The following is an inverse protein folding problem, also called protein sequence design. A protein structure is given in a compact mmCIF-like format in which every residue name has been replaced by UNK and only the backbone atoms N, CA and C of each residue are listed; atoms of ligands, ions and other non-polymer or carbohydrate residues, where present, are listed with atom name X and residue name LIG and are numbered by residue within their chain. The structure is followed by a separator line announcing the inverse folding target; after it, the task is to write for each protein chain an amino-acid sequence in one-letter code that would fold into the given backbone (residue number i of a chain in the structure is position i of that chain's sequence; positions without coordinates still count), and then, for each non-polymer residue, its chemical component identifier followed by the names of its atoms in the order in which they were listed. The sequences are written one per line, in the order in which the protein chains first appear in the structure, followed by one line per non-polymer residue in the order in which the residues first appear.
data_IF_461993123152
#
_entry.id   IF_461993123152
#
_cell.length_a   1.000
_cell.length_b   1.000
_cell.length_c   1.000
_cell.angle_alpha   90.00
_cell.angle_beta   90.00
_cell.angle_gamma   90.00
#
_symmetry.space_group_name_H-M   'P 1'
#
loop_
_entity.id
_entity.type
_entity.pdbx_description
1 polymer ?
#
# COMPACT_ATOMS: atom_id res chain seq x y z
N UNK A 1 -10.40 -25.14 21.27
CA UNK A 1 -9.26 -24.12 20.97
C UNK A 1 -10.30 -22.63 20.85
N UNK A 2 -10.22 -21.57 21.41
CA UNK A 2 -10.73 -20.93 21.12
C UNK A 2 -10.01 -19.39 20.45
N UNK A 3 -11.40 -19.42 19.34
CA UNK A 3 -10.56 -18.78 18.40
C UNK A 3 -10.87 -17.20 18.31
N UNK A 4 -9.83 -16.39 18.57
CA UNK A 4 -9.73 -15.07 18.56
C UNK A 4 -10.11 -14.12 17.48
N UNK A 5 -11.64 -13.67 17.84
CA UNK A 5 -12.03 -12.53 17.26
C UNK A 5 -11.23 -11.21 16.78
N UNK A 6 -11.00 -10.74 15.89
CA UNK A 6 -10.26 -9.38 15.41
C UNK A 6 -11.29 -8.18 14.96
N UNK A 7 -10.97 -7.51 14.60
CA UNK A 7 -11.40 -5.91 14.13
C UNK A 7 -10.88 -5.54 13.33
N UNK A 8 -10.83 -4.69 11.71
CA UNK A 8 -9.94 -4.16 11.54
C UNK A 8 -10.81 -2.93 10.82
N UNK A 9 -10.74 -1.72 11.16
CA UNK A 9 -11.69 -0.02 10.29
C UNK A 9 -10.61 0.56 9.33
N UNK A 10 -10.83 0.52 8.65
CA UNK A 10 -10.71 1.23 6.77
C UNK A 10 -11.07 2.54 6.52
N UNK A 11 -10.87 3.47 7.17
CA UNK A 11 -11.39 4.82 6.41
C UNK A 11 -11.71 5.17 5.01
N UNK A 12 -12.18 6.15 4.61
CA UNK A 12 -12.50 6.36 2.97
C UNK A 12 -11.33 6.34 2.50
N UNK A 13 -9.92 6.81 2.73
CA UNK A 13 -9.02 6.92 2.46
C UNK A 13 -8.66 5.88 2.06
N UNK A 14 -8.02 4.97 3.30
CA UNK A 14 -7.37 3.80 3.62
C UNK A 14 -8.35 2.95 2.43
N UNK A 15 -9.56 2.31 2.07
CA UNK A 15 -10.17 1.81 1.29
C UNK A 15 -9.95 2.42 -0.06
N UNK A 16 -9.54 3.42 -0.86
CA UNK A 16 -9.63 3.80 -1.90
C UNK A 16 -8.14 3.42 -2.41
N UNK A 17 -7.14 3.54 -1.44
CA UNK A 17 -5.68 3.52 -1.54
C UNK A 17 -5.56 1.56 -1.62
N UNK A 18 -5.68 0.91 -0.82
CA UNK A 18 -5.67 -0.56 -0.85
C UNK A 18 -6.10 -1.04 -1.96
N UNK A 19 -7.80 -0.56 -2.16
CA UNK A 19 -8.54 -0.92 -3.39
C UNK A 19 -7.85 -0.68 -4.75
N UNK A 20 -7.42 0.53 -4.87
CA UNK A 20 -6.79 1.17 -6.27
C UNK A 20 -5.55 0.38 -6.48
N UNK A 21 -5.17 -0.09 -5.08
CA UNK A 21 -3.33 -0.61 -5.24
C UNK A 21 -3.59 -1.92 -5.82
N UNK A 22 -5.11 -2.77 -5.06
CA UNK A 22 -4.88 -4.12 -5.53
C UNK A 22 -5.49 -4.09 -7.48
N UNK A 23 -6.19 -3.46 -7.51
CA UNK A 23 -6.80 -3.37 -8.77
C UNK A 23 -5.64 -3.19 -9.55
N UNK A 24 -5.02 -2.08 -9.43
CA UNK A 24 -3.75 -1.55 -10.44
C UNK A 24 -2.55 -2.56 -10.63
N UNK A 25 -2.21 -3.67 -9.44
CA UNK A 25 -1.03 -4.62 -9.54
C UNK A 25 -1.57 -5.68 -10.74
N UNK A 26 -3.00 -5.71 -11.19
CA UNK A 26 -3.53 -6.73 -11.81
C UNK A 26 -3.78 -6.52 -13.23
N UNK A 27 -4.57 -5.32 -12.64
CA UNK A 27 -5.02 -4.41 -14.50
C UNK A 27 -4.81 -2.75 -14.39
N UNK A 28 -4.68 -2.33 -16.29
CA UNK A 28 -4.33 -1.12 -15.78
C UNK A 28 -5.74 -0.26 -15.58
N UNK A 29 -6.29 0.03 -14.58
CA UNK A 29 -7.25 0.82 -13.91
C UNK A 29 -7.52 1.79 -13.22
N UNK A 30 -8.71 2.45 -12.94
CA UNK A 30 -8.69 3.44 -12.86
C UNK A 30 -9.69 3.43 -11.28
N UNK A 31 -9.90 3.62 -9.94
CA UNK A 31 -10.84 3.20 -9.11
C UNK A 31 -11.48 4.23 -8.06
N UNK A 32 -12.51 4.33 -7.90
CA UNK A 32 -12.81 5.14 -6.29
C UNK A 32 -13.94 4.34 -5.95
N UNK A 33 -13.66 4.51 -4.59
CA UNK A 33 -14.84 4.02 -3.46
C UNK A 33 -15.24 5.53 -2.77
N UNK A 34 -16.72 5.25 -2.47
CA UNK A 34 -17.34 6.71 -1.87
C UNK A 34 -18.26 5.57 -1.29
N UNK A 35 -18.67 6.36 0.41
CA UNK A 35 -19.32 5.56 1.18
C UNK A 35 -20.82 6.73 1.45
N UNK A 36 -21.66 6.39 1.08
CA UNK A 36 -23.08 6.95 1.06
C UNK A 36 -24.38 5.96 1.87
N UNK A 37 -24.99 6.47 2.45
CA UNK A 37 -25.61 5.61 3.18
C UNK A 37 -25.71 4.36 4.00
N UNK A 38 -25.14 4.22 4.59
CA UNK A 38 -23.87 2.90 5.12
C UNK A 38 -23.89 1.83 3.92
N UNK A 39 -23.32 2.74 2.91
CA UNK A 39 -23.05 1.52 1.32
C UNK A 39 -22.10 1.75 0.90
N UNK A 40 -21.03 0.90 0.59
CA UNK A 40 -19.54 1.18 -0.12
C UNK A 40 -20.09 1.16 -1.78
N UNK A 41 -19.97 2.78 -2.66
CA UNK A 41 -20.13 2.32 -3.84
C UNK A 41 -18.80 2.13 -4.52
N UNK A 42 -18.42 1.64 -5.49
CA UNK A 42 -17.30 1.04 -5.79
C UNK A 42 -17.84 1.40 -8.00
N UNK A 43 -16.91 2.28 -7.93
CA UNK A 43 -16.34 3.10 -9.52
C UNK A 43 -15.00 2.55 -9.93
N UNK A 44 -14.87 1.48 -11.08
CA UNK A 44 -14.18 0.90 -11.86
C UNK A 44 -13.74 1.20 -13.08
N UNK A 45 -13.10 1.92 -13.86
CA UNK A 45 -12.36 2.23 -15.08
C UNK A 45 -11.58 1.01 -15.52
N UNK A 46 -11.58 -0.16 -16.30
CA UNK A 46 -10.22 -1.27 -16.70
C UNK A 46 -9.74 -0.52 -18.05
N UNK A 47 -9.31 -0.34 -18.36
CA UNK A 47 -8.52 -0.52 -19.78
C UNK A 47 -8.61 -1.54 -20.30
N UNK A 48 -8.90 -1.88 -21.30
CA UNK A 48 -9.27 -3.27 -22.38
C UNK A 48 -8.04 -3.00 -23.16
N UNK A 49 -7.03 -4.06 -23.41
CA UNK A 49 -6.43 -4.64 -24.80
C UNK A 49 -7.00 -4.45 -25.75
N UNK A 50 -6.74 -3.45 -26.92
CA UNK A 50 -7.02 -3.40 -28.41
C UNK A 50 -8.55 -4.45 -29.07
N UNK A 51 -9.67 -3.89 -28.34
CA UNK A 51 -10.73 -4.84 -29.34
C UNK A 51 -11.74 -3.83 -29.72
N UNK A 52 -12.55 -4.32 -30.50
CA UNK A 52 -13.48 -3.59 -31.53
C UNK A 52 -14.84 -2.90 -30.57
N UNK A 53 -14.71 -3.32 -29.06
CA UNK A 53 -15.79 -2.62 -28.71
C UNK A 53 -15.66 -1.21 -27.72
N UNK A 54 -14.01 -0.71 -27.44
CA UNK A 54 -14.23 0.06 -26.65
C UNK A 54 -12.75 -0.07 -25.62
N UNK A 55 -12.17 0.80 -25.78
CA UNK A 55 -10.31 0.67 -25.04
C UNK A 55 -10.89 0.76 -23.52
N UNK A 56 -12.02 0.84 -22.92
CA UNK A 56 -11.68 0.51 -21.45
C UNK A 56 -13.58 -0.01 -21.39
N UNK A 57 -14.04 -1.11 -20.16
CA UNK A 57 -15.16 -1.03 -19.29
C UNK A 57 -15.05 -0.21 -18.06
N UNK A 58 -16.23 0.52 -18.15
CA UNK A 58 -16.62 0.65 -16.65
C UNK A 58 -17.72 -0.12 -16.29
N UNK A 59 -16.87 -0.25 -14.46
CA UNK A 59 -17.96 -1.03 -13.75
C UNK A 59 -18.08 -0.85 -12.10
N UNK A 60 -19.28 -0.41 -12.18
CA UNK A 60 -19.83 0.30 -10.87
C UNK A 60 -20.48 -0.82 -10.16
N UNK A 61 -20.65 -0.81 -9.10
CA UNK A 61 -21.51 -1.73 -7.63
C UNK A 61 -21.96 -0.71 -6.72
N UNK A 62 -22.57 -1.38 -5.77
CA UNK A 62 -22.88 -0.96 -4.54
C UNK A 62 -22.52 -2.09 -3.30
N UNK A 63 -22.15 -1.71 -2.43
CA UNK A 63 -21.91 -2.94 -1.42
C UNK A 63 -22.51 -2.63 0.33
N UNK A 64 -24.03 -3.22 0.12
CA UNK A 64 -24.72 -2.66 1.61
C UNK A 64 -24.34 -4.25 2.55
N UNK A 65 -24.82 -3.69 3.77
CA UNK A 65 -25.07 -4.97 4.76
C UNK A 65 -26.60 -5.74 4.25
N UNK A 66 -27.11 -6.62 4.44
CA UNK A 66 -27.96 -6.96 4.30
C UNK A 66 -28.10 -8.70 4.90
N UNK A 67 -28.69 -8.57 6.06
CA UNK A 67 -28.96 -9.81 6.90
C UNK A 67 -27.95 -10.15 7.39
N UNK A 68 -26.44 -9.37 7.66
CA UNK A 68 -25.01 -9.49 8.55
C UNK A 68 -24.31 -9.86 7.12
N UNK A 69 -24.55 -10.02 6.43
CA UNK A 69 -23.65 -10.41 4.97
C UNK A 69 -23.46 -8.98 4.00
N UNK A 70 -22.28 -8.97 3.23
CA UNK A 70 -21.87 -7.78 2.31
C UNK A 70 -22.98 -8.48 1.25
N UNK A 71 -23.78 -7.69 0.69
CA UNK A 71 -24.42 -7.90 -0.43
C UNK A 71 -23.96 -6.78 -1.67
N UNK A 72 -23.87 -7.43 -2.81
CA UNK A 72 -23.21 -6.35 -3.85
C UNK A 72 -25.07 -6.42 -4.77
N UNK A 73 -25.15 -4.87 -5.05
CA UNK A 73 -26.51 -4.35 -6.06
C UNK A 73 -26.14 -3.81 -6.72
N UNK A 74 -27.12 -3.16 -7.49
CA UNK A 74 -26.94 -1.86 -8.59
C UNK A 74 -25.75 -2.21 -9.57
N UNK A 75 -24.83 -3.66 -9.55
CA UNK A 75 -24.22 -4.09 -10.40
C UNK A 75 -23.99 -3.60 -11.79
N UNK A 76 -23.48 -3.08 -12.53
CA UNK A 76 -23.68 -2.39 -13.92
C UNK A 76 -22.41 -2.19 -15.02
N UNK A 77 -21.94 -3.02 -15.74
CA UNK A 77 -20.82 -3.17 -16.61
C UNK A 77 -21.00 -2.52 -17.81
N UNK A 78 -20.26 -1.67 -18.45
CA UNK A 78 -20.54 -0.60 -19.40
C UNK A 78 -21.79 0.03 -19.25
N UNK A 79 -22.78 -0.16 -20.50
CA UNK A 79 -24.23 0.31 -20.28
C UNK A 79 -25.22 -0.83 -19.57
N UNK A 80 -24.59 -2.12 -19.45
CA UNK A 80 -25.78 -3.36 -18.80
C UNK A 80 -25.92 -3.23 -17.81
N UNK A 81 -26.80 -3.11 -17.21
CA UNK A 81 -27.15 -3.16 -16.18
C UNK A 81 -27.61 -4.32 -15.36
N UNK A 82 -27.20 -4.95 -14.74
CA UNK A 82 -27.27 -6.44 -14.14
C UNK A 82 -28.21 -6.48 -13.01
N UNK A 83 -29.36 -7.22 -13.26
CA UNK A 83 -30.35 -7.79 -12.08
C UNK A 83 -29.69 -7.92 -10.79
N UNK A 84 -29.96 -7.40 -9.34
CA UNK A 84 -29.30 -7.85 -8.74
C UNK A 84 -28.82 -9.23 -7.78
N UNK A 85 -30.03 -9.70 -8.23
CA UNK A 85 -29.47 -12.17 -8.01
C UNK A 85 -28.85 -12.20 -8.28
N UNK A 86 -27.95 -11.66 -9.80
CA UNK A 86 -27.08 -12.07 -10.22
C UNK A 86 -25.82 -11.73 -9.71
N UNK A 87 -26.15 -10.11 -9.23
CA UNK A 87 -24.89 -9.05 -9.36
C UNK A 87 -23.76 -10.13 -8.41
N UNK A 88 -24.28 -10.74 -7.69
CA UNK A 88 -22.97 -11.32 -6.47
C UNK A 88 -22.45 -12.57 -7.45
N UNK A 89 -23.14 -13.56 -8.18
CA UNK A 89 -22.55 -14.75 -8.86
C UNK A 89 -21.86 -14.12 -9.72
N UNK A 90 -21.85 -12.69 -10.35
CA UNK A 90 -21.03 -12.49 -11.52
C UNK A 90 -19.59 -11.63 -11.29
N UNK A 91 -19.75 -11.10 -10.21
CA UNK A 91 -18.57 -10.72 -9.45
C UNK A 91 -17.46 -11.88 -9.30
N UNK A 92 -18.15 -12.71 -8.24
CA UNK A 92 -17.56 -14.08 -7.81
C UNK A 92 -16.95 -14.72 -8.86
N UNK A 93 -17.46 -14.92 -10.12
CA UNK A 93 -17.40 -15.17 -11.58
C UNK A 93 -15.73 -15.03 -12.13
N UNK A 94 -16.22 -13.44 -12.19
CA UNK A 94 -15.06 -12.71 -12.30
C UNK A 94 -14.07 -12.44 -11.45
N UNK A 95 -13.82 -12.88 -10.27
CA UNK A 95 -12.82 -12.84 -9.23
C UNK A 95 -11.93 -14.18 -9.46
N UNK A 96 -13.16 -15.35 -9.66
CA UNK A 96 -12.39 -16.55 -9.61
C UNK A 96 -11.27 -16.71 -10.98
N UNK A 97 -11.18 -16.11 -11.91
CA UNK A 97 -10.86 -15.80 -12.78
C UNK A 97 -9.64 -15.23 -13.26
N UNK A 98 -9.18 -14.30 -12.10
CA UNK A 98 -8.46 -13.43 -11.31
C UNK A 98 -7.26 -14.15 -10.30
N UNK A 99 -6.09 -13.41 -10.20
CA UNK A 99 -5.21 -13.95 -8.81
C UNK A 99 -5.82 -13.38 -7.98
N UNK A 100 -7.25 -12.79 -7.74
CA UNK A 100 -7.71 -12.62 -6.64
C UNK A 100 -8.74 -13.47 -5.98
N UNK A 101 -8.77 -14.93 -6.32
CA UNK A 101 -9.03 -15.76 -6.31
C UNK A 101 -8.73 -16.24 -5.00
N UNK A 102 -7.65 -16.79 -4.18
CA UNK A 102 -7.23 -16.81 -3.22
C UNK A 102 -7.50 -15.64 -2.06
N UNK A 103 -7.52 -14.70 -2.09
CA UNK A 103 -7.73 -13.35 -1.37
C UNK A 103 -9.27 -13.69 -0.57
N UNK A 104 -10.17 -13.80 -2.38
CA UNK A 104 -11.72 -13.53 -1.82
C UNK A 104 -12.26 -15.00 -0.93
N UNK A 105 -11.29 -16.28 -1.09
CA UNK A 105 -11.29 -16.85 -0.68
C UNK A 105 -11.35 -17.09 0.97
N UNK A 106 -10.06 -16.76 0.90
CA UNK A 106 -9.86 -16.03 2.34
C UNK A 106 -10.56 -15.18 3.29
N UNK A 107 -10.85 -13.91 2.38
CA UNK A 107 -11.78 -13.10 2.66
C UNK A 107 -13.15 -13.96 3.59
N UNK A 108 -13.77 -14.69 2.54
CA UNK A 108 -14.90 -14.52 2.85
C UNK A 108 -14.87 -15.88 4.09
N UNK A 109 -13.70 -16.78 3.97
CA UNK A 109 -13.93 -17.76 5.03
C UNK A 109 -13.40 -17.40 6.46
N UNK A 110 -12.69 -16.20 6.37
CA UNK A 110 -12.07 -16.18 7.76
C UNK A 110 -12.98 -14.56 8.17
N UNK A 111 -13.95 -13.84 7.43
CA UNK A 111 -14.69 -12.50 7.99
C UNK A 111 -16.16 -12.87 8.64
N UNK A 112 -16.34 -12.91 9.70
CA UNK A 112 -17.57 -12.88 10.33
C UNK A 112 -18.46 -11.79 10.11
N UNK A 113 -18.05 -10.41 10.55
CA UNK A 113 -18.98 -9.34 10.63
C UNK A 113 -18.51 -8.15 9.38
N UNK A 114 -19.31 -7.42 8.92
CA UNK A 114 -18.67 -6.37 8.28
C UNK A 114 -19.77 -5.47 8.53
N UNK A 115 -19.19 -3.90 9.03
CA UNK A 115 -20.39 -2.93 9.10
C UNK A 115 -19.44 -2.09 8.06
N UNK A 116 -20.43 -1.31 7.72
CA UNK A 116 -20.34 -0.12 6.70
C UNK A 116 -21.20 1.11 7.58
N UNK A 117 -20.24 2.40 7.77
CA UNK A 117 -20.64 3.56 8.62
C UNK A 117 -20.48 4.82 7.82
N UNK A 118 -20.82 5.82 8.09
CA UNK A 118 -19.78 6.82 7.46
C UNK A 118 -18.67 7.60 7.16
N UNK A 119 -17.54 7.06 8.20
CA UNK A 119 -16.18 7.58 8.66
C UNK A 119 -16.03 5.97 7.70
N UNK A 120 -16.43 4.88 7.54
CA UNK A 120 -15.32 3.78 6.94
C UNK A 120 -16.01 2.74 6.67
N UNK A 121 -15.54 0.94 6.59
CA UNK A 121 -16.06 0.11 6.45
C UNK A 121 -14.78 -0.83 8.13
N UNK A 122 -15.69 -1.45 8.69
CA UNK A 122 -15.26 -1.93 9.95
C UNK A 122 -15.42 -3.63 9.16
N UNK A 123 -14.30 -4.48 9.75
CA UNK A 123 -14.57 -5.82 9.27
C UNK A 123 -14.24 -6.89 10.66
N UNK A 124 -14.88 -7.77 11.15
CA UNK A 124 -14.28 -8.67 12.34
C UNK A 124 -14.34 -10.10 11.28
N UNK A 125 -12.93 -10.07 11.81
CA UNK A 125 -12.90 -12.27 10.94
C UNK A 125 -11.61 -12.89 12.63
N UNK A 126 -12.08 -13.85 12.12
CA UNK A 126 -11.54 -15.01 13.07
C UNK A 126 -9.96 -15.00 12.63
N UNK A 127 -8.82 -14.48 13.65
CA UNK A 127 -7.38 -15.44 13.69
C UNK A 127 -7.12 -17.10 13.54
N UNK A 128 -6.93 -17.46 12.81
CA UNK A 128 -6.65 -18.94 12.80
C UNK A 128 -5.00 -19.55 13.56
N UNK A 129 -4.93 -20.29 14.44
CA UNK A 129 -3.27 -20.21 15.11
C UNK A 129 -2.99 -20.88 13.99
N UNK A 130 -2.92 -21.79 12.76
CA UNK A 130 -2.75 -22.35 12.14
C UNK A 130 -2.09 -21.45 10.58
N UNK A 131 -1.41 -20.52 11.05
CA UNK A 131 -0.04 -20.15 10.31
C UNK A 131 1.05 -20.42 10.78
N UNK A 132 1.75 -21.81 10.16
CA UNK A 132 2.91 -21.71 10.36
C UNK A 132 4.08 -20.38 9.07
N UNK A 133 4.00 -19.30 9.92
CA UNK A 133 4.41 -18.18 9.58
C UNK A 133 6.07 -18.68 9.22
N UNK A 134 6.47 -19.03 9.43
CA UNK A 134 8.01 -19.70 9.01
C UNK A 134 8.06 -20.27 7.64
N UNK A 135 6.89 -21.17 7.85
CA UNK A 135 6.61 -22.09 6.42
C UNK A 135 6.03 -21.46 5.36
N UNK A 136 5.13 -20.36 5.34
CA UNK A 136 4.29 -19.64 4.63
C UNK A 136 5.12 -18.38 4.38
N UNK A 137 6.35 -17.87 5.48
CA UNK A 137 7.66 -16.76 4.90
C UNK A 137 8.80 -17.80 4.30
N UNK A 138 8.39 -18.47 3.57
CA UNK A 138 9.07 -18.86 2.33
C UNK A 138 9.35 -17.30 1.79
N UNK A 139 9.75 -16.03 1.94
CA UNK A 139 10.84 -15.41 1.76
C UNK A 139 11.43 -16.34 1.16
N UNK A 140 12.14 -16.83 -0.13
CA UNK A 140 13.70 -17.65 -0.26
C UNK A 140 14.32 -16.84 0.88
N UNK A 141 15.28 -17.71 1.46
CA UNK A 141 16.10 -17.38 2.69
C UNK A 141 17.27 -16.62 2.30
N UNK A 142 17.19 -16.03 0.70
CA UNK A 142 18.25 -15.22 -0.03
C UNK A 142 17.59 -13.75 0.43
N UNK A 143 16.12 -13.80 -0.06
CA UNK A 143 15.38 -12.08 0.33
C UNK A 143 15.53 -11.94 1.69
N UNK A 144 15.49 -12.58 3.31
CA UNK A 144 15.62 -12.37 3.95
C UNK A 144 17.20 -11.40 4.95
N UNK A 145 17.90 -12.52 4.10
CA UNK A 145 19.51 -11.86 4.21
C UNK A 145 19.88 -10.64 3.40
N UNK A 146 18.90 -10.52 2.41
CA UNK A 146 19.33 -9.13 1.75
C UNK A 146 18.80 -8.11 2.36
N UNK A 147 17.33 -8.31 2.92
CA UNK A 147 16.99 -7.21 4.17
C UNK A 147 17.84 -7.05 5.51
N UNK A 148 18.36 -8.06 5.47
CA UNK A 148 19.01 -7.90 6.60
C UNK A 148 20.67 -6.72 6.22
N UNK A 149 21.04 -7.30 4.93
CA UNK A 149 21.95 -6.91 4.42
C UNK A 149 21.58 -5.11 4.45
N UNK A 150 21.15 -4.91 4.24
CA UNK A 150 20.44 -2.99 3.64
C UNK A 150 20.32 -2.70 5.85
N UNK A 151 19.61 -3.64 6.29
CA UNK A 151 19.82 -2.76 7.85
C UNK A 151 20.76 -2.44 8.27
N UNK A 152 22.17 -3.18 7.84
CA UNK A 152 23.12 -2.97 8.44
C UNK A 152 23.72 -1.94 7.66
N UNK A 153 23.60 -1.98 6.08
CA UNK A 153 23.70 -0.73 5.13
C UNK A 153 22.90 1.05 5.81
N UNK A 154 21.68 0.54 6.68
CA UNK A 154 21.39 1.75 7.14
C UNK A 154 22.11 1.93 8.56
N UNK A 155 21.98 1.01 9.18
CA UNK A 155 22.71 1.42 10.29
C UNK A 155 24.06 2.10 10.01
N UNK A 156 25.50 2.10 9.23
CA UNK A 156 26.51 2.72 8.63
C UNK A 156 26.36 4.05 8.05
N UNK A 157 24.98 3.98 7.47
CA UNK A 157 24.93 5.53 7.36
C UNK A 157 24.19 6.60 8.29
N UNK A 158 23.96 5.88 9.38
CA UNK A 158 23.53 6.81 10.40
C UNK A 158 24.52 7.11 11.24
N UNK A 159 25.42 6.34 11.50
CA UNK A 159 26.42 6.42 12.05
C UNK A 159 26.88 7.63 11.99
N UNK A 160 27.38 7.86 10.52
CA UNK A 160 27.99 9.13 9.70
C UNK A 160 26.98 9.94 9.94
N UNK A 161 26.25 9.96 10.22
CA UNK A 161 25.24 11.10 9.48
C UNK A 161 25.08 12.67 11.16
N UNK A 162 25.42 13.79 10.76
CA UNK A 162 25.74 14.57 11.21
C UNK A 162 24.32 15.11 12.06
N UNK A 163 23.82 15.22 13.74
CA UNK A 163 22.94 14.82 14.55
C UNK A 163 22.53 16.37 14.31
N UNK A 164 23.54 17.53 13.59
CA UNK A 164 23.21 19.03 13.62
C UNK A 164 22.22 19.10 12.25
N UNK A 165 22.13 18.19 11.98
CA UNK A 165 21.22 18.54 10.27
C UNK A 165 20.26 17.20 10.35
N UNK A 166 18.97 17.90 9.77
CA UNK A 166 17.82 16.65 9.44
C UNK A 166 18.14 15.33 8.39
N UNK A 167 17.90 14.13 8.57
CA UNK A 167 18.06 13.01 8.06
C UNK A 167 17.68 13.51 6.78
N UNK A 168 18.16 13.96 5.59
CA UNK A 168 17.52 13.40 3.94
C UNK A 168 16.83 11.81 3.44
N UNK A 169 15.74 11.88 3.17
CA UNK A 169 15.49 10.30 2.76
C UNK A 169 16.40 9.90 2.21
N UNK A 170 16.92 10.51 0.85
CA UNK A 170 18.03 10.69 -0.26
C UNK A 170 19.17 10.42 0.30
N UNK A 171 19.72 10.72 1.38
CA UNK A 171 20.76 10.12 2.33
C UNK A 171 20.54 8.87 2.64
N UNK A 172 19.75 8.32 2.48
CA UNK A 172 19.39 6.84 3.16
C UNK A 172 19.20 5.99 1.72
N UNK A 173 18.19 6.60 1.09
CA UNK A 173 18.08 5.99 -0.15
C UNK A 173 19.23 5.61 -1.44
N UNK A 174 20.12 6.51 -1.55
CA UNK A 174 20.96 6.76 -2.78
C UNK A 174 22.16 5.75 -2.36
N UNK A 175 22.96 5.20 -0.87
CA UNK A 175 23.97 4.70 -0.85
C UNK A 175 23.51 3.25 -0.66
N UNK A 176 21.92 2.91 -0.46
CA UNK A 176 20.91 1.43 -0.53
C UNK A 176 21.19 1.36 -1.79
N UNK A 177 20.34 1.77 -2.28
CA UNK A 177 20.26 1.42 -4.18
C UNK A 177 21.13 1.69 -4.92
N UNK A 178 22.77 2.18 -4.37
CA UNK A 178 23.97 2.32 -5.18
C UNK A 178 24.58 0.61 -4.73
N UNK A 179 24.52 0.33 -3.70
CA UNK A 179 24.35 -1.15 -3.06
C UNK A 179 23.57 -2.24 -3.69
N UNK A 180 22.53 -1.70 -4.29
CA UNK A 180 21.70 -2.54 -4.19
C UNK A 180 22.53 -2.87 -5.98
N UNK A 181 22.62 -2.07 -6.59
CA UNK A 181 23.06 -1.55 -8.14
C UNK A 181 24.40 -1.98 -7.90
N UNK A 182 25.50 -2.55 -7.22
CA UNK A 182 26.38 -3.28 -6.93
C UNK A 182 26.46 -4.42 -7.24
N UNK A 183 25.23 -4.99 -5.98
CA UNK A 183 25.33 -6.30 -5.61
C UNK A 183 24.72 -7.59 -6.45
N UNK A 184 23.57 -6.85 -7.48
CA UNK A 184 22.98 -7.36 -8.20
C UNK A 184 22.71 -7.10 -9.80
N UNK A 185 22.43 -8.10 -9.98
CA UNK A 185 21.95 -8.32 -11.45
C UNK A 185 20.80 -8.42 -12.45
N UNK A 186 20.64 -7.89 -13.99
CA UNK A 186 19.32 -7.55 -14.20
C UNK A 186 18.13 -9.09 -13.46
N UNK A 187 19.27 -9.82 -13.57
CA UNK A 187 17.57 -10.97 -13.06
C UNK A 187 17.20 -11.16 -11.57
N UNK A 188 17.80 -10.71 -11.08
CA UNK A 188 17.51 -10.20 -9.42
C UNK A 188 17.61 -8.83 -8.78
N UNK A 189 17.14 -8.26 -9.43
CA UNK A 189 17.35 -6.41 -9.39
C UNK A 189 15.60 -6.55 -8.93
N UNK A 190 14.74 -7.14 -9.00
CA UNK A 190 13.52 -6.85 -8.52
C UNK A 190 13.36 -7.30 -6.82
N UNK A 191 14.03 -8.40 -6.83
CA UNK A 191 14.30 -8.91 -5.46
C UNK A 191 14.97 -7.86 -4.41
N UNK A 192 16.12 -7.62 -4.86
CA UNK A 192 16.81 -6.36 -4.76
C UNK A 192 16.34 -5.56 -4.32
N UNK A 193 15.81 -5.00 -5.08
CA UNK A 193 14.77 -3.66 -4.97
C UNK A 193 13.52 -3.84 -3.95
N UNK A 194 13.28 -4.81 -3.64
CA UNK A 194 12.10 -5.21 -2.31
C UNK A 194 12.66 -5.58 -1.10
N UNK A 195 13.96 -5.86 -1.31
CA UNK A 195 14.53 -5.87 -0.03
C UNK A 195 15.14 -4.19 0.46
N UNK A 196 15.46 -3.95 -0.04
CA UNK A 196 16.17 -1.93 -0.24
C UNK A 196 14.99 -1.61 0.62
N UNK A 197 13.51 -1.86 -0.31
CA UNK A 197 12.38 -1.21 0.06
C UNK A 197 11.85 -1.22 1.35
N UNK A 198 11.86 -2.62 1.82
CA UNK A 198 11.35 -3.61 3.01
C UNK A 198 12.44 -2.78 4.17
N UNK A 199 13.58 -3.06 4.11
CA UNK A 199 14.67 -2.28 5.22
C UNK A 199 15.06 -1.25 5.49
N UNK A 200 14.10 -0.32 4.55
CA UNK A 200 14.49 1.24 4.78
C UNK A 200 12.80 1.52 5.07
N UNK A 201 11.67 1.02 5.52
CA UNK A 201 10.71 1.18 5.62
C UNK A 201 10.80 0.97 7.34
N UNK A 202 11.47 -0.25 7.79
CA UNK A 202 11.52 -1.04 8.91
C UNK A 202 12.07 0.37 9.66
N UNK A 203 12.78 1.10 8.95
CA UNK A 203 13.88 2.44 9.47
C UNK A 203 12.79 3.64 9.87
N UNK A 204 12.63 4.36 8.54
CA UNK A 204 11.14 4.98 8.43
C UNK A 204 10.04 5.14 9.04
N UNK A 205 9.39 3.65 9.14
CA UNK A 205 8.52 3.50 9.77
C UNK A 205 8.18 2.50 10.83
N UNK A 206 9.43 2.81 11.48
CA UNK A 206 9.66 1.93 12.47
C UNK A 206 8.94 1.84 14.13
N UNK A 207 7.96 2.68 14.13
CA UNK A 207 6.86 2.96 15.01
C UNK A 207 5.40 2.58 14.65
N UNK A 208 5.25 2.50 13.03
CA UNK A 208 4.09 2.36 12.75
C UNK A 208 4.61 0.53 12.05
N UNK A 209 5.45 0.05 11.99
CA UNK A 209 5.62 -1.37 11.29
C UNK A 209 6.17 -2.28 12.75
N UNK A 210 7.05 -1.72 13.74
CA UNK A 210 7.81 -2.86 14.99
C UNK A 210 6.78 -2.98 15.68
N UNK A 211 5.41 -2.50 15.93
CA UNK A 211 4.63 -2.82 16.63
C UNK A 211 3.49 -3.98 16.46
N UNK A 212 3.93 -4.74 14.60
CA UNK A 212 3.14 -5.51 14.25
C UNK A 212 3.90 -6.76 13.94
N UNK A 213 5.35 -6.72 14.31
CA UNK A 213 5.78 -7.79 13.61
C UNK A 213 6.58 -8.77 15.30
N UNK A 214 6.24 -10.15 15.68
CA UNK A 214 6.53 -10.67 16.66
C UNK A 214 8.44 -10.86 16.86
N UNK A 215 8.92 -10.15 16.36
CA UNK A 215 10.57 -10.06 15.99
C UNK A 215 10.95 -8.82 15.43
N UNK A 216 12.02 -8.03 15.94
CA UNK A 216 12.50 -6.80 15.80
C UNK A 216 13.43 -6.97 14.60
N UNK A 217 13.03 -6.72 13.32
CA UNK A 217 13.34 -6.27 12.11
C UNK A 217 14.16 -4.62 11.53
N UNK A 218 14.25 -4.26 12.60
CA UNK A 218 14.56 -2.85 12.44
C UNK A 218 16.69 -3.01 12.03
N UNK A 219 17.19 -1.91 11.86
CA UNK A 219 18.58 -1.70 12.03
C UNK A 219 19.37 -1.80 13.44
N UNK A 220 20.24 -2.58 13.84
CA UNK A 220 20.41 -2.79 14.99
C UNK A 220 21.23 -1.63 16.05
N UNK A 221 20.48 -0.76 15.84
CA UNK A 221 21.37 0.81 16.51
C UNK A 221 20.41 1.63 17.37
N UNK A 222 20.66 2.13 18.31
CA UNK A 222 20.15 2.81 19.08
C UNK A 222 19.25 4.47 18.52
N UNK A 223 20.96 4.67 17.62
CA UNK A 223 20.63 5.90 17.06
C UNK A 223 19.39 6.35 16.17
N UNK A 224 18.42 7.08 16.09
CA UNK A 224 17.24 7.61 15.34
C UNK A 224 17.26 8.37 14.98
N UNK A 225 17.03 8.86 13.32
CA UNK A 225 17.12 10.54 13.42
C UNK A 225 15.91 10.06 12.77
N UNK A 226 14.43 10.93 12.54
CA UNK A 226 13.87 11.00 11.73
C UNK A 226 13.98 11.61 10.04
N UNK A 227 13.64 10.41 9.67
CA UNK A 227 14.01 10.51 7.78
C UNK A 227 12.94 11.99 7.24
N UNK A 228 13.69 13.08 6.40
CA UNK A 228 12.29 13.72 5.65
C UNK A 228 13.05 14.06 4.39
N UNK A 229 11.69 14.17 3.55
CA UNK A 229 11.59 15.21 2.48
C UNK A 229 11.09 16.08 2.91
N UNK A 230 11.41 17.32 2.06
CA UNK A 230 11.30 19.09 2.09
C UNK A 230 10.76 19.36 3.39
N UNK A 231 11.66 18.78 4.32
CA UNK A 231 12.12 19.04 6.10
C UNK A 231 10.63 18.58 6.87
N UNK A 232 10.04 17.37 5.90
CA UNK A 232 8.75 16.96 6.43
C UNK A 232 8.98 15.56 7.08
N UNK A 233 9.07 14.92 7.89
CA UNK A 233 9.38 13.87 8.38
C UNK A 233 7.80 12.71 7.94
N UNK A 234 6.62 13.34 7.80
CA UNK A 234 5.62 12.53 7.64
C UNK A 234 5.71 12.11 6.04
N UNK A 235 5.61 13.15 5.12
CA UNK A 235 5.80 13.08 3.98
C UNK A 235 7.01 11.81 3.81
N UNK A 236 8.02 11.71 4.45
CA UNK A 236 8.74 10.02 3.88
C UNK A 236 8.09 8.95 4.50
N UNK A 237 7.74 8.73 5.41
CA UNK A 237 6.46 8.02 5.88
C UNK A 237 5.52 7.58 4.86
N UNK A 238 4.75 8.57 4.18
CA UNK A 238 4.06 8.35 3.46
C UNK A 238 4.74 8.13 2.02
N UNK A 239 5.69 8.29 1.83
CA UNK A 239 6.64 7.91 0.63
C UNK A 239 6.77 6.60 0.59
N UNK A 240 7.79 6.24 1.40
CA UNK A 240 8.16 5.48 1.59
C UNK A 240 7.13 3.44 2.23
N UNK A 241 6.17 3.80 3.19
CA UNK A 241 5.17 3.03 3.23
C UNK A 241 4.17 2.86 1.60
N UNK A 242 4.16 3.37 0.59
CA UNK A 242 3.55 3.61 -0.50
C UNK A 242 3.99 3.06 -1.19
N UNK A 243 5.49 3.26 -1.58
CA UNK A 243 6.59 2.14 -2.31
C UNK A 243 6.87 0.98 -2.13
N UNK A 244 6.79 0.41 -0.47
CA UNK A 244 7.26 -0.75 -0.22
C UNK A 244 5.84 -1.32 -0.54
N UNK A 245 4.76 -0.68 0.25
CA UNK A 245 3.34 -1.78 -0.38
C UNK A 245 3.22 -1.72 -2.13
N UNK A 246 3.80 -1.09 -2.83
CA UNK A 246 3.75 -0.91 -4.67
C UNK A 246 4.77 -1.88 -4.43
N UNK A 247 5.64 -2.17 -4.02
CA UNK A 247 6.65 -3.21 -4.38
C UNK A 247 6.45 -4.59 -4.29
N UNK A 248 5.70 -4.79 -2.83
CA UNK A 248 5.72 -6.26 -2.04
C UNK A 248 4.77 -6.79 -2.52
N UNK A 249 3.30 -6.34 -2.99
CA UNK A 249 2.28 -6.70 -2.53
C UNK A 249 1.43 -7.16 -1.81
N UNK A 250 -0.16 -7.11 -2.07
CA UNK A 250 -0.59 -7.40 -0.68
C UNK A 250 -0.53 -9.11 0.07
N UNK A 251 0.27 -9.83 -0.47
CA UNK A 251 0.36 -10.89 -0.38
C UNK A 251 1.47 -10.79 1.16
N UNK A 252 3.20 -10.47 0.66
CA UNK A 252 3.82 -9.97 1.70
C UNK A 252 3.21 -8.83 2.46
N UNK A 253 2.80 -7.86 1.95
CA UNK A 253 1.91 -6.76 3.00
C UNK A 253 0.91 -7.42 4.41
N UNK A 254 0.40 -8.70 3.81
CA UNK A 254 -0.74 -9.52 4.52
C UNK A 254 0.21 -10.65 5.41
N UNK A 255 2.11 -10.62 4.79
CA UNK A 255 2.90 -11.24 5.96
C UNK A 255 3.42 -10.46 7.08
N UNK A 256 3.60 -8.93 6.82
CA UNK A 256 4.25 -8.23 7.29
C UNK A 256 3.54 -7.32 8.26
N UNK A 257 2.10 -7.48 7.86
CA UNK A 257 0.97 -6.84 8.50
C UNK A 257 0.35 -7.98 9.46
N UNK A 258 0.82 -9.49 9.67
CA UNK A 258 -0.10 -10.61 9.74
C UNK A 258 -1.26 -10.76 10.82
N UNK A 259 -0.44 -10.23 11.85
CA UNK A 259 -0.66 -10.18 13.37
C UNK A 259 -1.15 -8.34 13.93
N UNK A 260 -2.11 -8.10 13.55
CA UNK A 260 -2.54 -6.58 13.78
C UNK A 260 -2.75 -6.34 15.16
N UNK A 261 -2.17 -5.39 15.71
CA UNK A 261 -2.92 -4.59 16.56
C UNK A 261 -1.79 -2.77 16.18
N UNK A 262 -2.82 -1.25 16.32
CA UNK A 262 -1.98 -0.44 16.97
C UNK A 262 -1.92 0.91 15.65
N UNK A 263 -2.58 0.47 14.38
CA UNK A 263 -2.51 1.97 13.35
C UNK A 263 -3.66 3.11 14.05
N UNK A 264 -4.52 2.09 15.17
CA UNK A 264 -5.55 2.94 15.26
C UNK A 264 -5.19 4.44 16.48
N UNK A 265 -4.45 4.34 17.04
CA UNK A 265 -4.03 5.61 18.48
C UNK A 265 -3.61 6.61 17.74
N UNK A 266 -3.60 6.86 16.53
CA UNK A 266 -2.74 8.29 15.60
C UNK A 266 -3.67 8.88 14.45
N UNK A 267 -5.13 9.60 15.19
CA UNK A 267 -5.21 10.28 14.32
C UNK A 267 -6.86 10.55 14.32
N UNK A 268 -6.68 11.55 15.67
CA UNK A 268 -7.71 12.74 15.70
C UNK A 268 -7.16 13.69 14.87
N UNK A 269 -7.89 14.36 13.83
CA UNK A 269 -8.28 15.29 12.95
C UNK A 269 -6.98 16.28 12.66
N UNK A 270 -6.95 16.18 11.34
CA UNK A 270 -6.01 16.71 10.31
C UNK A 270 -6.54 17.67 9.09
N UNK A 271 -8.08 16.78 8.49
CA UNK A 271 -8.73 17.07 6.96
C UNK A 271 -7.78 16.74 5.82
N UNK A 272 -8.10 17.18 4.99
CA UNK A 272 -7.26 16.84 3.45
C UNK A 272 -6.51 17.25 3.28
N UNK A 273 -5.15 16.29 2.88
CA UNK A 273 -3.70 17.25 2.14
C UNK A 273 -3.54 16.72 1.15
N UNK A 274 -3.40 17.67 0.22
CA UNK A 274 -2.50 18.00 -1.27
C UNK A 274 -0.99 17.12 -1.08
N UNK A 275 -0.57 17.13 -0.08
CA UNK A 275 0.93 16.70 -0.03
C UNK A 275 0.90 15.64 0.39
N UNK A 276 0.04 15.12 1.60
CA UNK A 276 -0.15 13.44 1.57
C UNK A 276 -0.16 12.57 0.62
N UNK A 277 -1.02 13.23 -0.34
CA UNK A 277 -1.27 12.57 -1.70
C UNK A 277 -0.49 12.31 -2.77
N UNK A 278 0.32 13.64 -2.42
CA UNK A 278 1.45 13.93 -3.56
C UNK A 278 2.59 12.69 -2.79
N UNK A 279 2.67 12.62 -1.93
CA UNK A 279 3.38 11.55 -1.07
C UNK A 279 2.90 10.25 -1.34
N UNK A 280 1.98 9.74 -0.96
CA UNK A 280 1.51 8.54 -1.77
C UNK A 280 1.36 8.31 -3.54
N UNK A 281 1.20 8.64 -3.87
CA UNK A 281 1.09 8.95 -5.35
C UNK A 281 2.90 8.65 -5.83
N UNK A 282 3.70 9.65 -5.44
CA UNK A 282 4.60 8.98 -5.87
C UNK A 282 6.03 8.43 -5.46
N UNK A 283 5.24 7.63 -3.76
CA UNK A 283 5.54 6.42 -3.47
C UNK A 283 4.88 5.04 -3.82
N UNK A 284 4.18 5.41 -4.57
CA UNK A 284 3.16 4.17 -5.18
C UNK A 284 4.23 4.23 -6.37
N UNK A 285 3.95 5.17 -7.58
CA UNK A 285 5.28 5.16 -8.93
C UNK A 285 6.13 4.65 -8.82
N UNK A 286 7.14 5.47 -7.61
CA UNK A 286 8.21 4.46 -7.12
C UNK A 286 8.77 2.90 -6.91
N UNK A 287 7.72 2.37 -6.52
CA UNK A 287 7.65 0.89 -5.89
C UNK A 287 6.98 0.28 -6.76
N UNK A 288 6.27 0.70 -7.81
CA UNK A 288 5.91 0.11 -9.38
C UNK A 288 7.09 0.34 -10.22
N UNK A 289 7.58 1.15 -10.50
CA UNK A 289 9.10 1.19 -11.13
C UNK A 289 10.15 0.34 -10.50
N UNK A 290 10.21 0.15 -9.14
CA UNK A 290 11.40 -0.82 -8.91
C UNK A 290 11.05 -2.40 -8.62
N UNK A 291 9.62 -2.78 -9.46
CA UNK A 291 9.47 -4.03 -9.99
C UNK A 291 9.06 -4.64 -10.84
N UNK A 292 8.68 -3.36 -11.84
CA UNK A 292 8.36 -3.43 -13.43
C UNK A 292 8.67 -4.54 -14.08
N UNK A 293 9.90 -4.19 -14.16
CA UNK A 293 10.65 -5.86 -15.11
C UNK A 293 12.20 -5.61 -14.49
N UNK A 294 12.81 -6.67 -14.73
CA UNK A 294 14.27 -6.58 -14.65
C UNK A 294 15.45 -5.65 -15.09
N UNK A 295 14.81 -5.25 -16.65
CA UNK A 295 15.78 -4.11 -16.86
C UNK A 295 15.22 -2.85 -16.13
N UNK A 296 14.46 -2.50 -16.09
CA UNK A 296 13.36 -1.14 -15.53
C UNK A 296 14.11 -1.49 -13.81
N UNK A 297 13.73 -2.19 -13.20
CA UNK A 297 14.55 -2.32 -11.57
C UNK A 297 15.85 -1.63 -11.46
N UNK A 298 16.71 -2.68 -12.76
CA UNK A 298 18.29 -2.41 -12.73
C UNK A 298 18.20 -1.21 -13.27
N UNK A 299 17.63 -0.21 -13.62
CA UNK A 299 17.88 0.94 -14.14
C UNK A 299 17.36 1.73 -12.94
N UNK A 300 16.53 1.40 -12.31
CA UNK A 300 16.00 2.12 -11.04
C UNK A 300 17.24 2.41 -10.07
N UNK A 301 17.66 1.17 -10.19
CA UNK A 301 19.23 1.36 -9.19
C UNK A 301 20.18 1.97 -9.30
N UNK A 302 20.89 1.72 -10.64
CA UNK A 302 21.43 3.36 -11.35
C UNK A 302 21.04 4.74 -11.47
N UNK A 303 20.05 5.11 -11.47
CA UNK A 303 19.05 6.29 -11.50
C UNK A 303 19.64 6.98 -9.86
N UNK A 304 19.03 6.27 -9.28
CA UNK A 304 19.06 5.95 -7.65
C UNK A 304 20.31 5.87 -7.26
N UNK A 305 21.64 5.39 -7.54
CA UNK A 305 22.70 5.13 -7.38
C UNK A 305 23.30 6.81 -7.57
N UNK A 306 22.90 7.59 -8.57
CA UNK A 306 23.67 8.60 -8.54
C UNK A 306 22.78 9.91 -8.35
N UNK A 307 21.56 9.91 -7.33
CA UNK A 307 21.05 10.85 -7.17
C UNK A 307 21.78 12.20 -6.15
N UNK A 308 21.12 13.18 -5.88
CA UNK A 308 21.91 14.58 -5.03
C UNK A 308 21.14 14.56 -4.06
N UNK A 309 19.86 14.63 -4.46
CA UNK A 309 18.97 14.78 -3.82
C UNK A 309 17.40 14.28 -3.54
N UNK A 310 16.38 14.68 -2.90
CA UNK A 310 15.17 14.07 -3.26
C UNK A 310 14.32 14.43 -4.26
N UNK A 311 14.66 15.53 -4.95
CA UNK A 311 13.90 15.79 -6.18
C UNK A 311 14.01 15.15 -7.10
N UNK A 312 14.74 14.06 -7.67
CA UNK A 312 15.32 12.90 -8.40
C UNK A 312 13.88 12.00 -8.44
N UNK A 313 13.00 11.98 -7.09
CA UNK A 313 11.97 10.51 -6.93
C UNK A 313 10.95 11.43 -6.27
N UNK A 314 11.07 12.77 -5.73
CA UNK A 314 9.73 13.50 -5.12
C UNK A 314 9.38 14.93 -5.66
N UNK A 315 8.68 14.87 -6.61
CA UNK A 315 7.84 16.10 -7.35
C UNK A 315 8.33 17.12 -5.93
N UNK A 316 7.83 18.62 -6.72
CA UNK A 316 8.00 19.65 -5.77
C UNK A 316 6.41 19.98 -5.09
N UNK A 317 6.32 19.92 -3.72
CA UNK A 317 5.18 19.56 -3.18
C UNK A 317 4.77 21.49 -2.49
N UNK A 318 5.79 22.15 -2.24
CA UNK A 318 6.03 23.15 -1.49
C UNK A 318 4.75 24.45 -1.57
N UNK A 319 3.94 24.21 -2.70
CA UNK A 319 2.90 24.78 -3.19
C UNK A 319 1.41 24.17 -3.36
N UNK A 320 1.43 22.99 -2.83
CA UNK A 320 0.28 22.15 -2.45
C UNK A 320 -0.75 22.54 -1.83
N UNK A 321 -2.10 22.89 -1.08
CA UNK A 321 -2.79 22.98 -0.33
C UNK A 321 -3.19 22.04 0.75
N UNK A 322 -3.11 22.25 2.05
CA UNK A 322 -3.69 21.69 3.36
C UNK A 322 -4.18 21.66 3.92
N UNK A 323 -4.18 21.11 5.35
CA UNK A 323 -5.64 21.28 6.25
C UNK A 323 -7.38 21.71 5.77
N UNK A 324 -7.03 21.44 4.52
CA UNK A 324 -8.39 21.23 3.74
C UNK A 324 -9.82 20.75 4.49
N UNK A 325 -10.57 21.28 5.51
CA UNK A 325 -11.93 20.35 5.90
C UNK A 325 -12.83 20.27 4.67
N UNK A 326 -13.85 18.88 5.20
CA UNK A 326 -14.63 18.97 4.17
C UNK A 326 -15.35 19.82 3.21
N UNK A 327 -15.50 20.92 3.83
CA UNK A 327 -16.43 22.15 3.48
C UNK A 327 -15.71 23.12 2.14
N UNK A 328 -13.82 23.44 2.76
CA UNK A 328 -13.25 24.21 2.33
C UNK A 328 -12.85 23.40 0.78
N UNK A 329 -12.55 22.35 1.06
CA UNK A 329 -12.72 21.02 -0.08
C UNK A 329 -13.50 20.61 -0.81
N UNK A 330 -14.34 21.30 -0.79
CA UNK A 330 -15.98 20.95 -1.58
C UNK A 330 -15.92 22.48 -2.44
N UNK A 331 -15.86 23.62 -1.65
CA UNK A 331 -16.00 25.05 -2.40
C UNK A 331 -15.00 25.10 -3.39
N UNK A 332 -13.71 24.97 -3.19
CA UNK A 332 -12.39 25.09 -3.73
C UNK A 332 -12.46 23.97 -5.29
N UNK A 333 -12.52 22.44 -4.62
CA UNK A 333 -12.47 21.82 -5.69
C UNK A 333 -13.59 20.98 -6.10
N UNK A 334 -14.70 20.85 -5.70
CA UNK A 334 -16.08 20.49 -5.99
C UNK A 334 -15.79 19.04 -5.42
N UNK A 335 -17.24 18.19 -5.96
CA UNK A 335 -17.59 16.73 -5.34
C UNK A 335 -16.65 15.82 -5.87
N UNK A 336 -15.87 15.31 -5.28
CA UNK A 336 -15.17 13.98 -5.98
C UNK A 336 -16.42 12.50 -5.64
#
# INVERSE_FOLDING_TARGET
MSSTRNTLHLNKQDLNITFSYILSHYLSSASQITISDQQLAFNLAILLKNNLFGNYVNINFKLAKQQGYPVIHSLQIGEIIIADEFAGLIIESMIKYTPLKDYYILAVQHIKEIQINTSGLTITYNASPDLNLKDKLKLNENHFQSVLFYQQQITHIIARHDPKWRLSLSELLQPLFKAAYHRSMPYNAKAENRAVLIAISTYVNKHEIQTYLPFDISPATTLQYPASLYKRTDMAKHFIASAVLAATGARTLALILGEEKELHDAKQGSGFSFIDLAGDRAGLRFGKRAVQSKNKARRLQLDMSQIKDYTAFMPDVRDLPENLNEQTFKQQYGSI
#
